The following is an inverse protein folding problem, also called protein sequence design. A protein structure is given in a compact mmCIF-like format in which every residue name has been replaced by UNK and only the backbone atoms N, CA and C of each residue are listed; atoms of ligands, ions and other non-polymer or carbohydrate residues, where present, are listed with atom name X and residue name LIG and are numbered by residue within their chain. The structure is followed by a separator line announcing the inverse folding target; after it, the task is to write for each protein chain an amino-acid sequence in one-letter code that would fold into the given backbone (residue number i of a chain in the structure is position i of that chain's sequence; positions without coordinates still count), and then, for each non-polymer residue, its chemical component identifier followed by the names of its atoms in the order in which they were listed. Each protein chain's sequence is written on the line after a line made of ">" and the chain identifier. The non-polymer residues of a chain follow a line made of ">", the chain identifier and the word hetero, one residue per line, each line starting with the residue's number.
data_IF_451806237840
#
_entry.id   IF_451806237840
#
_cell.length_a   1.000
_cell.length_b   1.000
_cell.length_c   1.000
_cell.angle_alpha   90.00
_cell.angle_beta   90.00
_cell.angle_gamma   90.00
#
_symmetry.space_group_name_H-M   'P 1'
#
loop_
_entity.id
_entity.type
_entity.pdbx_description
1 polymer ?
#
# COMPACT_ATOMS: atom_id res chain seq x y z
N UNK A 1 26.98 -8.94 -22.56
CA UNK A 1 26.18 -7.95 -21.61
C UNK A 1 24.44 -8.42 -21.63
N UNK A 2 24.58 -9.19 -20.90
CA UNK A 2 23.00 -9.61 -20.35
C UNK A 2 22.10 -8.41 -20.36
N UNK A 3 21.15 -8.62 -21.56
CA UNK A 3 19.73 -7.77 -21.55
C UNK A 3 18.82 -8.10 -20.22
N UNK A 4 19.40 -7.14 -19.35
CA UNK A 4 18.10 -7.36 -18.34
C UNK A 4 16.69 -7.16 -18.58
N UNK A 5 15.86 -8.12 -18.56
CA UNK A 5 14.30 -8.27 -18.54
C UNK A 5 13.57 -7.11 -17.73
N UNK A 6 13.08 -6.81 -18.32
CA UNK A 6 12.17 -5.18 -17.36
C UNK A 6 10.97 -5.94 -17.08
N UNK A 7 10.65 -7.01 -17.07
CA UNK A 7 9.65 -7.45 -16.79
C UNK A 7 9.78 -8.39 -15.66
N UNK A 8 11.01 -9.14 -15.03
CA UNK A 8 11.31 -9.85 -14.05
C UNK A 8 11.92 -8.64 -13.16
N UNK A 9 12.68 -7.93 -13.62
CA UNK A 9 12.67 -6.91 -12.41
C UNK A 9 11.70 -6.51 -11.58
N UNK A 10 10.19 -5.51 -12.74
CA UNK A 10 9.41 -5.33 -11.78
C UNK A 10 8.41 -6.15 -11.07
N UNK A 11 8.55 -7.84 -11.74
CA UNK A 11 7.83 -8.47 -10.55
C UNK A 11 8.66 -9.17 -9.41
N UNK A 12 9.85 -8.76 -9.74
CA UNK A 12 10.77 -9.05 -8.21
C UNK A 12 10.49 -8.07 -7.36
N UNK A 13 10.18 -6.72 -8.16
CA UNK A 13 10.28 -5.84 -7.41
C UNK A 13 8.81 -5.19 -6.09
N UNK A 14 7.68 -6.06 -7.10
CA UNK A 14 6.34 -6.15 -7.11
C UNK A 14 6.10 -7.05 -5.62
N UNK A 15 6.59 -8.36 -5.74
CA UNK A 15 6.87 -9.36 -5.32
C UNK A 15 7.68 -9.04 -3.41
N UNK A 16 8.91 -8.12 -3.43
CA UNK A 16 10.07 -7.73 -2.69
C UNK A 16 9.26 -6.66 -1.62
N UNK A 17 8.30 -5.15 -2.12
CA UNK A 17 7.84 -5.09 -1.23
C UNK A 17 6.51 -5.16 -0.70
N UNK A 18 5.47 -6.45 -1.61
CA UNK A 18 4.29 -6.55 -0.66
C UNK A 18 4.91 -7.57 0.34
N UNK A 19 5.91 -8.56 0.43
CA UNK A 19 6.56 -9.41 1.14
C UNK A 19 7.23 -8.39 2.26
N UNK A 20 7.46 -7.71 2.05
CA UNK A 20 8.15 -6.46 2.66
C UNK A 20 6.81 -5.88 3.68
N UNK A 21 5.78 -5.43 3.23
CA UNK A 21 4.14 -5.12 3.84
C UNK A 21 3.99 -6.23 4.47
N UNK A 22 3.75 -7.29 4.44
CA UNK A 22 2.86 -8.42 4.74
C UNK A 22 3.87 -9.04 5.79
N UNK A 23 5.37 -8.79 6.16
CA UNK A 23 6.73 -9.42 7.04
C UNK A 23 6.13 -8.03 8.02
N UNK A 24 6.20 -6.86 7.80
CA UNK A 24 6.10 -6.22 8.89
C UNK A 24 4.68 -6.27 9.71
N UNK A 25 3.51 -6.11 8.97
CA UNK A 25 2.40 -6.77 9.75
C UNK A 25 2.18 -7.25 10.29
N UNK A 26 2.84 -8.69 9.93
CA UNK A 26 2.91 -10.19 10.73
C UNK A 26 4.07 -9.81 12.00
N UNK A 27 4.88 -8.75 11.82
CA UNK A 27 5.67 -8.69 13.01
C UNK A 27 4.75 -7.30 14.16
N UNK A 28 3.76 -6.69 13.60
CA UNK A 28 3.04 -5.41 14.06
C UNK A 28 1.94 -6.83 15.12
N UNK A 29 1.08 -7.48 14.72
CA UNK A 29 0.64 -8.12 15.18
C UNK A 29 0.74 -9.09 16.42
N UNK A 30 2.16 -9.08 16.38
CA UNK A 30 2.65 -9.99 17.67
C UNK A 30 3.39 -8.77 18.88
N UNK A 31 3.15 -6.99 18.68
CA UNK A 31 3.22 -6.53 19.57
C UNK A 31 1.74 -6.63 20.92
N UNK A 32 2.28 -7.28 21.87
CA UNK A 32 1.33 -6.60 23.14
C UNK A 32 1.06 -5.59 23.41
N UNK A 33 2.13 -4.58 23.48
CA UNK A 33 1.93 -3.49 23.84
C UNK A 33 2.25 -2.43 22.92
N UNK A 34 2.27 -1.28 22.68
CA UNK A 34 2.39 0.16 21.83
C UNK A 34 4.36 0.24 22.35
N UNK A 35 4.81 -0.37 20.95
CA UNK A 35 6.49 0.07 21.32
C UNK A 35 6.96 1.29 21.14
N UNK A 36 7.35 2.08 21.91
CA UNK A 36 8.02 3.70 21.56
C UNK A 36 8.96 3.77 21.01
N UNK A 37 9.52 4.08 19.83
CA UNK A 37 10.57 4.27 18.53
C UNK A 37 11.32 5.52 19.34
N UNK A 38 10.21 6.38 19.16
CA UNK A 38 10.57 7.62 19.67
C UNK A 38 9.39 8.42 20.66
N UNK A 39 10.12 8.39 21.86
CA UNK A 39 8.80 8.92 22.87
C UNK A 39 7.71 10.08 22.75
N UNK A 40 6.99 9.93 22.78
CA UNK A 40 5.70 11.08 22.37
C UNK A 40 5.49 11.31 20.76
N UNK A 41 6.48 10.94 19.75
CA UNK A 41 6.10 11.30 18.53
C UNK A 41 6.30 10.30 17.73
N UNK A 42 6.89 8.88 17.80
CA UNK A 42 7.03 7.92 16.87
C UNK A 42 6.90 6.40 17.57
N UNK A 43 5.51 5.45 17.72
CA UNK A 43 5.32 4.24 17.99
C UNK A 43 5.02 3.37 17.15
N UNK A 44 5.42 1.98 17.53
CA UNK A 44 5.13 0.74 16.41
C UNK A 44 3.87 -0.05 17.08
N UNK A 45 2.38 0.10 16.58
CA UNK A 45 1.38 -0.16 18.06
C UNK A 45 0.22 -1.04 16.45
N UNK A 46 0.12 -1.88 17.07
CA UNK A 46 -0.98 -2.81 16.63
C UNK A 46 -2.49 -2.09 16.38
N UNK A 47 -2.73 -1.54 15.54
CA UNK A 47 -4.55 -1.55 15.23
C UNK A 47 -5.35 -2.61 14.18
N UNK A 48 -6.34 -3.36 14.74
CA UNK A 48 -7.27 -3.93 13.67
C UNK A 48 -8.24 -2.29 12.99
N UNK A 49 -7.72 -2.31 11.40
CA UNK A 49 -8.81 -0.95 11.29
C UNK A 49 -9.50 -1.79 9.96
N UNK A 50 -10.61 -1.95 10.47
CA UNK A 50 -12.19 -2.58 9.83
C UNK A 50 -12.60 -1.41 8.92
N UNK A 51 -12.04 0.35 8.63
CA UNK A 51 -12.57 0.66 7.02
C UNK A 51 -11.71 1.21 6.89
N UNK A 52 -11.45 2.35 6.51
CA UNK A 52 -10.54 3.31 5.69
C UNK A 52 -9.97 4.26 6.36
N UNK A 53 -9.38 5.08 5.80
CA UNK A 53 -8.32 5.87 6.98
C UNK A 53 -9.33 7.02 7.58
N UNK A 54 -9.10 7.35 8.94
CA UNK A 54 -9.24 8.26 10.02
C UNK A 54 -10.79 7.80 10.37
N UNK A 55 -10.78 6.21 10.76
CA UNK A 55 -12.24 4.96 10.69
C UNK A 55 -13.20 5.21 10.13
N UNK A 56 -13.24 5.63 9.03
CA UNK A 56 -14.24 6.06 8.49
C UNK A 56 -15.11 4.46 7.57
N UNK A 57 -16.25 4.43 7.31
CA UNK A 57 -16.83 2.99 7.35
C UNK A 57 -16.45 2.06 7.92
N UNK A 58 -16.54 2.11 9.16
CA UNK A 58 -16.26 0.78 9.84
C UNK A 58 -17.40 0.29 9.86
N UNK A 59 -17.62 -1.59 10.03
CA UNK A 59 -18.47 -1.89 9.42
C UNK A 59 -19.06 -2.07 7.98
N UNK A 60 -17.86 -1.47 7.39
CA UNK A 60 -18.23 -1.74 5.51
C UNK A 60 -17.00 -2.70 4.69
N UNK A 61 -16.51 -3.61 5.82
CA UNK A 61 -15.27 -4.52 4.89
C UNK A 61 -15.35 -4.98 3.91
N UNK A 62 -16.72 -5.85 3.64
CA UNK A 62 -16.87 -6.25 2.17
C UNK A 62 -16.95 -5.37 1.26
N UNK A 63 -17.43 -4.16 1.40
CA UNK A 63 -17.69 -2.88 0.65
C UNK A 63 -16.34 -2.46 0.34
N UNK A 64 -15.45 -2.13 1.18
CA UNK A 64 -13.98 -2.02 0.91
C UNK A 64 -13.31 -2.93 0.22
N UNK A 65 -13.23 -4.36 0.52
CA UNK A 65 -13.01 -5.32 -0.32
C UNK A 65 -13.27 -5.15 -1.82
N UNK A 66 -14.63 -5.34 -1.92
CA UNK A 66 -14.99 -5.02 -3.58
C UNK A 66 -14.43 -4.06 -3.88
N UNK A 67 -14.16 -2.75 -3.36
CA UNK A 67 -13.56 -1.42 -4.14
C UNK A 67 -12.36 -1.75 -4.55
N UNK A 68 -11.40 -2.21 -3.73
CA UNK A 68 -10.01 -2.78 -3.54
C UNK A 68 -10.10 -4.08 -5.48
N UNK A 69 -11.31 -4.73 -5.48
CA UNK A 69 -10.81 -5.27 -6.57
C UNK A 69 -11.16 -5.15 -7.65
N UNK A 70 -12.02 -3.84 -7.61
CA UNK A 70 -12.83 -2.86 -8.72
C UNK A 70 -11.94 -1.83 -9.33
N UNK A 71 -11.11 -1.54 -8.51
CA UNK A 71 -9.52 -0.52 -8.79
C UNK A 71 -8.48 -1.42 -9.05
N UNK A 72 -8.20 -2.67 -8.40
CA UNK A 72 -7.02 -3.58 -9.11
C UNK A 72 -7.57 -4.13 -10.36
N UNK A 73 -9.10 -4.09 -11.10
CA UNK A 73 -9.60 -4.46 -12.07
C UNK A 73 -9.53 -3.55 -13.20
N UNK A 74 -9.41 -2.43 -12.76
CA UNK A 74 -9.90 -1.08 -13.71
C UNK A 74 -7.78 -0.81 -13.90
N UNK A 75 -6.98 -0.79 -12.68
CA UNK A 75 -5.57 -0.66 -12.99
C UNK A 75 -5.57 -1.72 -14.09
N UNK A 76 -6.08 -3.09 -13.96
CA UNK A 76 -5.55 -4.33 -15.23
C UNK A 76 -5.88 -3.88 -16.49
N UNK A 77 -7.33 -3.53 -16.71
CA UNK A 77 -8.06 -3.34 -17.42
C UNK A 77 -7.48 -1.88 -18.48
N UNK A 78 -7.26 -0.85 -17.79
CA UNK A 78 -6.46 0.51 -18.71
C UNK A 78 -5.20 0.29 -18.43
N UNK A 79 -4.09 -0.77 -18.01
CA UNK A 79 -3.05 -0.83 -18.46
C UNK A 79 -2.28 -0.25 -19.15
N UNK A 80 -2.20 -0.46 -20.43
CA UNK A 80 -1.68 0.06 -21.69
C UNK A 80 -2.29 1.35 -21.95
N UNK A 81 -3.24 2.09 -21.01
CA UNK A 81 -3.35 3.67 -20.97
C UNK A 81 -2.01 4.45 -20.16
N UNK A 82 -1.61 3.54 -19.58
CA UNK A 82 -0.50 3.70 -18.65
C UNK A 82 0.89 4.10 -19.64
N UNK A 83 1.74 5.00 -19.10
CA UNK A 83 2.86 5.72 -19.67
C UNK A 83 3.88 4.53 -19.08
N UNK A 84 4.77 3.87 -20.37
CA UNK A 84 5.42 3.03 -20.07
C UNK A 84 7.05 2.93 -20.00
N UNK A 85 7.36 4.24 -19.57
CA UNK A 85 8.54 4.71 -19.09
C UNK A 85 8.41 4.17 -17.58
N UNK A 86 10.33 4.25 -17.39
CA UNK A 86 10.69 3.20 -15.97
C UNK A 86 10.31 3.66 -14.37
N UNK A 87 10.11 5.21 -14.60
CA UNK A 87 9.41 6.16 -12.95
C UNK A 87 7.82 5.47 -13.39
N UNK A 88 7.01 5.87 -13.99
CA UNK A 88 5.73 5.79 -14.13
C UNK A 88 5.02 3.91 -13.77
N UNK A 89 5.78 2.93 -14.53
CA UNK A 89 5.75 1.63 -13.89
C UNK A 89 5.78 1.37 -12.81
N UNK A 90 7.34 1.78 -12.39
CA UNK A 90 7.86 1.72 -10.77
C UNK A 90 6.44 2.51 -9.90
N UNK A 91 6.06 3.60 -10.36
CA UNK A 91 4.76 4.28 -9.16
C UNK A 91 3.67 3.57 -9.26
N UNK A 92 3.24 2.85 -11.17
CA UNK A 92 2.14 1.69 -10.72
C UNK A 92 2.64 0.78 -10.30
N UNK A 93 3.54 -0.12 -9.86
CA UNK A 93 4.24 -1.16 -9.30
C UNK A 93 3.58 -0.52 -7.42
N UNK A 94 3.87 0.50 -6.84
CA UNK A 94 3.32 1.11 -5.78
C UNK A 94 2.05 1.30 -5.45
N UNK A 95 1.11 2.17 -6.24
CA UNK A 95 0.22 1.30 -6.18
C UNK A 95 -0.94 0.32 -6.13
N UNK A 96 -0.35 -0.65 -7.37
CA UNK A 96 -0.61 -2.38 -6.96
C UNK A 96 -0.49 -2.85 -5.55
N UNK A 97 0.66 -3.13 -5.28
CA UNK A 97 1.38 -3.33 -3.78
C UNK A 97 0.45 -2.69 -2.68
N UNK A 98 0.21 -1.23 -2.59
CA UNK A 98 -0.47 -0.75 -1.62
C UNK A 98 -1.89 -1.58 -1.75
N UNK A 99 -2.57 -1.48 -2.93
CA UNK A 99 -3.66 -2.24 -2.94
C UNK A 99 -3.71 -3.55 -2.54
N UNK A 100 -2.88 -4.79 -2.97
CA UNK A 100 -2.99 -5.49 -2.81
C UNK A 100 -2.31 -6.30 -1.29
N UNK A 101 -2.01 -5.46 -0.42
CA UNK A 101 -0.99 -5.25 0.90
C UNK A 101 -2.46 -5.42 1.66
N UNK A 102 -2.88 -4.20 1.58
CA UNK A 102 -4.29 -4.12 1.94
C UNK A 102 -5.37 -4.82 1.96
N UNK A 103 -5.68 -5.27 0.52
CA UNK A 103 -6.57 -6.72 0.51
C UNK A 103 -6.18 -7.89 0.84
N UNK A 104 -5.29 -8.39 0.57
CA UNK A 104 -5.02 -9.66 1.54
C UNK A 104 -5.09 -9.55 2.80
N UNK A 105 -4.77 -8.42 3.39
CA UNK A 105 -5.41 -8.57 5.30
C UNK A 105 -6.65 -8.84 5.15
N UNK A 106 -7.51 -7.95 4.41
CA UNK A 106 -9.04 -8.37 4.71
C UNK A 106 -9.37 -9.41 4.29
N UNK A 107 -8.97 -10.35 3.28
CA UNK A 107 -9.48 -11.62 3.01
C UNK A 107 -9.02 -12.70 4.02
N UNK A 108 -7.71 -12.42 4.39
CA UNK A 108 -7.08 -13.21 5.35
C UNK A 108 -8.05 -13.31 7.16
N UNK A 109 -7.70 -11.77 7.41
CA UNK A 109 -8.30 -11.30 8.62
C UNK A 109 -9.25 -10.47 9.11
N UNK A 110 -9.56 -9.92 7.63
CA UNK A 110 -11.41 -9.19 7.76
C UNK A 110 -10.65 -7.85 8.46
N UNK A 111 -9.79 -7.50 8.35
CA UNK A 111 -9.25 -6.13 9.01
C UNK A 111 -8.25 -6.03 8.37
N UNK A 112 -7.69 -4.51 8.03
CA UNK A 112 -6.54 -4.17 8.03
C UNK A 112 -5.06 -4.18 9.07
N UNK A 113 -3.92 -4.25 9.06
CA UNK A 113 -3.29 -3.90 10.54
C UNK A 113 -2.50 -2.92 9.81
N UNK A 114 -2.81 -1.92 10.62
CA UNK A 114 -2.01 -0.32 10.78
C UNK A 114 -1.04 -0.90 11.90
N UNK A 115 -0.30 0.14 12.05
CA UNK A 115 0.99 -0.22 12.49
C UNK A 115 2.01 1.14 12.75
N UNK A 116 1.91 1.86 12.09
CA UNK A 116 2.63 3.14 11.89
C UNK A 116 2.26 4.55 12.42
N UNK A 117 2.64 5.19 13.66
CA UNK A 117 1.66 5.71 14.78
C UNK A 117 2.56 6.74 15.34
N UNK A 118 2.35 7.86 14.68
CA UNK A 118 3.08 9.32 14.62
C UNK A 118 2.06 10.03 16.31
N UNK A 119 1.50 9.50 16.64
CA UNK A 119 0.22 10.38 17.61
C UNK A 119 -0.30 10.89 17.35
N UNK A 120 0.05 12.06 16.36
CA UNK A 120 -1.07 13.26 15.78
C UNK A 120 -1.64 13.38 14.28
N UNK A 121 -1.69 11.48 13.86
CA UNK A 121 -1.89 11.28 12.73
C UNK A 121 -2.62 9.89 12.89
N UNK A 122 -3.72 9.33 11.92
CA UNK A 122 -4.26 8.22 11.99
C UNK A 122 -3.13 7.52 11.91
N UNK A 123 -2.87 5.81 12.68
CA UNK A 123 -2.42 4.56 12.68
C UNK A 123 -2.45 4.53 11.05
N UNK A 124 -1.44 3.64 10.07
CA UNK A 124 -1.19 3.43 8.80
C UNK A 124 -0.37 2.39 8.74
N UNK A 125 0.02 1.95 7.57
CA UNK A 125 0.69 0.61 7.13
C UNK A 125 1.60 1.16 6.05
N UNK A 126 2.88 -0.18 5.47
CA UNK A 126 3.33 0.47 4.14
C UNK A 126 2.44 0.54 3.09
N UNK A 127 1.63 -0.52 2.74
CA UNK A 127 0.67 -0.62 1.89
C UNK A 127 0.22 1.03 1.88
N UNK A 128 -0.44 1.27 2.47
CA UNK A 128 -0.78 2.99 2.50
C UNK A 128 0.33 3.51 2.19
N UNK A 129 1.59 3.60 2.43
CA UNK A 129 2.68 4.42 1.92
C UNK A 129 2.76 4.18 0.22
N UNK A 130 2.65 3.06 0.47
CA UNK A 130 3.39 2.27 -1.49
C UNK A 130 2.27 3.05 -2.12
N UNK A 131 0.52 2.85 -2.11
CA UNK A 131 -0.01 3.42 -2.44
C UNK A 131 -0.39 5.24 -2.59
N UNK A 132 0.20 5.84 -1.64
CA UNK A 132 0.23 7.25 -1.44
C UNK A 132 1.54 7.30 -2.47
N UNK A 133 2.76 6.97 -2.22
CA UNK A 133 4.01 7.52 -3.16
C UNK A 133 3.65 7.35 -4.49
N UNK A 134 2.59 6.41 -4.90
CA UNK A 134 3.23 5.44 -6.35
C UNK A 134 1.38 6.55 -6.94
N UNK A 135 0.49 7.43 -6.42
CA UNK A 135 -0.37 8.27 -6.99
C UNK A 135 -0.06 9.38 -6.85
N UNK A 136 0.43 9.82 -6.12
CA UNK A 136 1.22 11.54 -5.88
C UNK A 136 2.36 11.15 -7.14
N UNK A 137 3.37 10.52 -7.10
CA UNK A 137 4.39 10.42 -8.05
C UNK A 137 3.46 10.42 -9.30
N UNK A 138 3.02 9.23 -9.71
CA UNK A 138 1.59 9.65 -10.87
C UNK A 138 1.53 10.87 -10.95
N UNK A 139 0.35 11.57 -10.55
CA UNK A 139 0.08 13.04 -10.61
C UNK A 139 1.15 14.43 -10.46
N UNK A 140 2.15 13.84 -9.99
CA UNK A 140 3.26 15.07 -10.08
C UNK A 140 3.94 14.78 -11.47
N UNK A 141 3.82 13.79 -11.99
CA UNK A 141 4.76 13.50 -13.32
C UNK A 141 3.80 14.33 -14.17
N UNK A 142 2.84 14.54 -14.05
CA UNK A 142 1.70 14.40 -15.54
C UNK A 142 1.53 16.14 -15.00
N UNK A 143 1.46 16.90 -14.08
CA UNK A 143 1.60 18.24 -13.66
C UNK A 143 2.79 18.69 -14.37
N UNK A 144 3.96 18.21 -13.67
CA UNK A 144 5.32 18.09 -14.80
C UNK A 144 5.22 18.30 -15.87
N UNK A 145 4.71 17.45 -16.48
CA UNK A 145 4.60 17.29 -18.34
C UNK A 145 3.62 18.42 -18.56
N UNK A 146 2.92 18.86 -18.04
CA UNK A 146 2.04 19.90 -19.15
C UNK A 146 2.59 21.53 -18.95
N UNK A 147 4.01 21.59 -18.03
CA UNK A 147 4.31 22.72 -18.16
C UNK A 147 5.72 22.60 -19.30
#
# INVERSE_FOLDING_TARGET
>A
MVRKNPRLFYAVFFCGILILDQATKILARNLAESLPVIKNIFHLTFIMNFGVAFGLFQGFNDIIMWLYLVVLGLVIFFYDKFPKDRFSQIMLIFIIAGIAGNFLDRIIFGYVTDFIDFRVWPVFNLADVYLNVGIIGMIGKELLRKK
#
